data_IF_625248417323
#
_entry.id   IF_625248417323
#
_cell.length_a   1.000
_cell.length_b   1.000
_cell.length_c   1.000
_cell.angle_alpha   90.00
_cell.angle_beta   90.00
_cell.angle_gamma   90.00
#
_symmetry.space_group_name_H-M   'P 1'
#
loop_
_entity.id
_entity.type
_entity.pdbx_description
1 polymer ?
#
# COMPACT_ATOMS: atom_id res chain seq x y z
N UNK A 1 -1.16 0.13 -28.60
CA UNK A 1 -0.12 0.30 -27.15
C UNK A 1 -1.13 -1.41 -26.07
N UNK A 2 -0.08 -1.67 -25.40
CA UNK A 2 -0.72 -2.88 -24.92
C UNK A 2 -0.62 -2.25 -23.41
N UNK A 3 -2.33 -2.31 -23.07
CA UNK A 3 -2.99 -1.63 -21.72
C UNK A 3 -3.31 -1.80 -21.00
N UNK A 4 -2.78 -3.87 -20.82
CA UNK A 4 -2.94 -4.86 -19.76
C UNK A 4 -1.90 -4.58 -18.75
N UNK A 5 -0.71 -3.77 -18.62
CA UNK A 5 0.10 -3.22 -17.55
C UNK A 5 -0.52 -1.79 -17.21
N UNK A 6 -1.94 -1.41 -17.80
CA UNK A 6 -2.35 0.12 -16.88
C UNK A 6 -2.78 -0.64 -15.38
N UNK A 7 -2.60 0.20 -14.75
CA UNK A 7 -3.42 -0.11 -13.52
C UNK A 7 -5.01 0.49 -13.45
N UNK A 8 -5.40 -0.62 -13.67
CA UNK A 8 -7.25 -0.28 -13.40
C UNK A 8 -7.60 -0.18 -11.93
N UNK A 9 -7.15 -0.73 -10.57
CA UNK A 9 -7.56 -0.82 -9.17
C UNK A 9 -6.16 -0.66 -8.68
N UNK A 10 -6.25 -0.43 -6.99
CA UNK A 10 -5.76 -0.06 -6.32
C UNK A 10 -6.24 -0.26 -4.71
N UNK A 11 -6.32 -1.63 -4.02
CA UNK A 11 -6.15 -2.11 -2.80
C UNK A 11 -5.97 -1.98 -1.58
N UNK A 12 -6.52 -1.24 -0.64
CA UNK A 12 -5.41 -1.30 0.52
C UNK A 12 -6.45 -1.86 1.92
N UNK A 13 -5.59 -3.06 2.64
CA UNK A 13 -6.41 -3.92 3.45
C UNK A 13 -5.51 -3.91 4.65
N UNK A 14 -5.88 -2.80 5.41
CA UNK A 14 -5.19 -3.02 6.35
C UNK A 14 -5.68 -4.29 7.67
N UNK A 15 -4.36 -4.78 8.41
CA UNK A 15 -4.72 -6.11 8.85
C UNK A 15 -3.67 -5.80 10.54
N UNK A 16 -3.80 -6.30 11.29
CA UNK A 16 -3.40 -5.96 12.56
C UNK A 16 -2.97 -7.86 13.18
N UNK A 17 -1.28 -7.75 13.11
CA UNK A 17 -0.18 -9.01 13.55
C UNK A 17 -0.19 -8.66 15.16
N UNK A 18 -0.27 -10.50 15.58
CA UNK A 18 0.15 -9.95 16.67
C UNK A 18 1.63 -9.91 16.74
N UNK A 19 2.01 -8.99 18.15
CA UNK A 19 3.26 -8.95 18.61
C UNK A 19 3.34 -9.46 20.03
N UNK A 20 4.68 -9.99 20.29
CA UNK A 20 4.80 -9.85 21.78
C UNK A 20 5.46 -8.51 22.45
N UNK A 21 5.04 -8.79 23.60
CA UNK A 21 5.34 -7.42 24.56
C UNK A 21 6.81 -7.02 24.74
N UNK A 22 8.15 -7.06 23.35
CA UNK A 22 9.40 -6.66 23.49
C UNK A 22 9.40 -5.50 23.73
N UNK A 23 10.40 -5.28 24.37
CA UNK A 23 11.14 -4.06 25.42
C UNK A 23 12.31 -3.62 24.20
N UNK A 24 11.77 -2.00 24.59
CA UNK A 24 12.79 -1.12 23.46
C UNK A 24 13.19 0.52 24.00
N UNK A 25 13.91 0.68 23.33
CA UNK A 25 14.13 2.12 24.01
C UNK A 25 12.60 3.25 23.90
N UNK A 26 11.60 3.09 23.15
CA UNK A 26 10.44 3.64 22.80
C UNK A 26 9.28 2.81 24.15
N UNK A 27 9.66 1.99 25.29
CA UNK A 27 8.78 1.26 25.95
C UNK A 27 8.71 -0.18 25.06
N UNK A 28 7.56 -0.16 25.67
CA UNK A 28 6.86 -2.12 25.07
C UNK A 28 6.03 -2.39 24.08
N UNK A 29 6.35 -2.99 23.01
CA UNK A 29 5.52 -3.37 21.94
C UNK A 29 3.93 -3.30 22.63
N UNK A 30 2.81 -3.00 21.82
CA UNK A 30 1.61 -3.20 22.19
C UNK A 30 1.32 -4.71 21.50
N UNK A 31 0.39 -4.90 22.07
CA UNK A 31 0.22 -6.82 21.61
C UNK A 31 -0.02 -6.80 20.09
N UNK A 32 -0.57 -5.88 19.30
CA UNK A 32 -0.91 -5.82 17.81
C UNK A 32 -0.03 -4.91 17.22
N UNK A 33 0.50 -5.03 16.18
CA UNK A 33 1.08 -4.63 15.35
C UNK A 33 0.49 -3.68 13.78
N UNK A 34 0.04 -3.22 13.35
CA UNK A 34 -0.72 -2.51 12.37
C UNK A 34 0.12 -2.36 11.01
N UNK A 35 -0.29 -3.27 10.37
CA UNK A 35 0.19 -3.44 8.62
C UNK A 35 -1.13 -2.86 7.93
N UNK A 36 -0.25 -2.90 6.30
CA UNK A 36 -1.26 -2.34 5.28
C UNK A 36 -0.82 -3.41 4.17
N UNK A 37 -1.43 -3.94 3.54
CA UNK A 37 -1.44 -4.61 2.24
C UNK A 37 -1.92 -4.00 1.03
N UNK A 38 -0.89 -3.65 -0.14
CA UNK A 38 -1.15 -2.79 -0.81
C UNK A 38 -0.90 -3.62 -1.88
N UNK A 39 -2.29 -4.02 -3.08
CA UNK A 39 -2.96 -5.03 -4.59
C UNK A 39 -2.79 -3.67 -5.45
N UNK A 40 -2.13 -3.81 -6.22
CA UNK A 40 -2.15 -2.89 -7.68
C UNK A 40 -2.67 -4.08 -8.70
N UNK A 41 -3.60 -3.77 -8.90
CA UNK A 41 -4.78 -4.66 -10.16
C UNK A 41 -4.77 -3.80 -11.61
N UNK A 42 -3.69 -4.54 -12.30
CA UNK A 42 -4.09 -3.85 -13.87
C UNK A 42 -4.52 -4.40 -14.72
N UNK A 43 -4.99 -3.61 -15.68
CA UNK A 43 -6.23 -4.21 -16.40
C UNK A 43 -6.06 -5.89 -17.04
N UNK A 44 -5.02 -6.14 -17.37
CA UNK A 44 -4.50 -7.36 -17.41
C UNK A 44 -4.80 -8.59 -16.57
N UNK A 45 -5.06 -7.97 -15.90
CA UNK A 45 -5.82 -9.06 -14.88
C UNK A 45 -4.64 -9.64 -13.83
N UNK A 46 -3.45 -9.09 -13.80
CA UNK A 46 -2.28 -9.25 -12.95
C UNK A 46 -2.23 -8.20 -11.96
N UNK A 47 -2.13 -8.97 -10.14
CA UNK A 47 -1.98 -8.50 -9.21
C UNK A 47 -0.86 -8.29 -8.57
N UNK A 48 -0.55 -6.89 -8.75
CA UNK A 48 1.45 -7.14 -7.32
C UNK A 48 0.72 -6.64 -6.36
N UNK A 49 1.40 -6.83 -5.33
CA UNK A 49 1.39 -6.51 -3.72
C UNK A 49 2.68 -6.85 -3.18
N UNK A 50 1.76 -5.18 -2.68
CA UNK A 50 3.47 -4.76 -1.56
C UNK A 50 2.77 -4.71 -0.07
N UNK A 51 3.33 -4.61 0.90
CA UNK A 51 3.38 -4.47 2.74
C UNK A 51 4.15 -3.37 3.33
N UNK A 52 3.64 -2.54 3.81
CA UNK A 52 4.19 -1.29 4.76
C UNK A 52 3.32 -1.43 6.13
N UNK A 53 3.69 -0.69 7.00
CA UNK A 53 3.18 0.44 7.87
C UNK A 53 1.85 1.03 8.19
N UNK A 54 0.48 -0.41 8.83
CA UNK A 54 -0.48 0.24 8.76
C UNK A 54 -1.08 0.97 9.73
N UNK A 55 -0.54 1.94 10.24
CA UNK A 55 -0.96 3.20 11.59
C UNK A 55 -1.28 4.35 10.17
N UNK A 56 -2.53 5.22 11.01
CA UNK A 56 -3.21 6.20 10.13
C UNK A 56 -2.12 6.94 9.18
N UNK A 57 -0.73 7.40 9.29
CA UNK A 57 0.44 8.76 9.11
C UNK A 57 0.68 7.54 7.67
N UNK A 58 0.92 5.84 7.54
CA UNK A 58 0.89 5.48 6.05
C UNK A 58 -0.73 5.48 5.22
N UNK A 59 -1.69 4.68 6.23
CA UNK A 59 -3.06 4.54 5.90
C UNK A 59 -3.64 5.78 4.87
N UNK A 60 -3.38 7.00 5.21
CA UNK A 60 -4.04 7.96 4.99
C UNK A 60 -3.43 8.49 3.61
N UNK A 61 -2.29 9.07 3.67
CA UNK A 61 -1.41 9.02 2.18
C UNK A 61 -1.55 7.69 0.94
N UNK A 62 -1.38 6.90 1.42
CA UNK A 62 -2.01 5.47 0.66
C UNK A 62 -3.30 5.55 0.24
N UNK A 63 -4.34 5.84 0.89
CA UNK A 63 -5.21 5.72 0.34
C UNK A 63 -5.65 6.98 -0.77
N UNK A 64 -5.16 8.23 -0.56
CA UNK A 64 -5.05 9.53 -1.45
C UNK A 64 -4.29 8.97 -2.48
N UNK A 65 -3.49 7.87 -2.75
CA UNK A 65 -2.51 7.54 -3.66
C UNK A 65 -3.58 6.63 -4.81
N UNK A 66 -4.19 5.77 -3.78
CA UNK A 66 -4.39 4.44 -4.84
C UNK A 66 -5.81 4.92 -5.32
N UNK A 67 -6.30 6.28 -5.42
CA UNK A 67 -7.64 7.04 -5.45
C UNK A 67 -7.10 7.59 -7.06
N UNK A 68 -5.63 7.80 -7.39
CA UNK A 68 -5.27 8.58 -7.81
C UNK A 68 -4.25 7.85 -8.77
N UNK A 69 -3.99 6.79 -8.75
CA UNK A 69 -2.89 5.72 -9.50
C UNK A 69 -3.92 4.69 -10.83
N UNK A 70 -5.24 4.52 -10.05
CA UNK A 70 -5.40 3.62 -11.79
C UNK A 70 -5.40 4.89 -12.95
N UNK A 71 -5.21 4.23 -13.87
CA UNK A 71 -5.21 5.09 -15.32
C UNK A 71 -3.76 4.96 -15.74
N UNK A 72 -2.57 4.88 -14.66
CA UNK A 72 -1.49 5.07 -15.07
C UNK A 72 -0.90 3.54 -15.49
N UNK A 73 0.92 3.90 -16.34
CA UNK A 73 0.52 2.83 -16.62
C UNK A 73 1.96 2.42 -14.96
N UNK A 74 2.22 0.82 -14.78
CA UNK A 74 2.87 0.06 -13.20
C UNK A 74 4.20 0.59 -13.77
N UNK A 75 4.52 1.16 -15.18
CA UNK A 75 6.22 1.50 -15.09
C UNK A 75 6.34 2.97 -15.12
N UNK A 76 5.26 3.56 -14.69
CA UNK A 76 5.40 5.28 -14.82
C UNK A 76 5.56 5.74 -13.07
N UNK A 77 6.96 5.20 -12.75
CA UNK A 77 7.59 5.18 -11.29
C UNK A 77 8.12 6.71 -11.19
N UNK A 78 7.99 7.54 -11.70
CA UNK A 78 8.72 9.43 -11.31
C UNK A 78 7.08 9.25 -11.71
N UNK A 79 6.22 9.08 -12.27
CA UNK A 79 4.93 10.09 -12.17
C UNK A 79 4.16 9.71 -10.58
N UNK A 80 4.20 9.19 -9.90
CA UNK A 80 4.02 9.04 -8.13
C UNK A 80 4.69 10.19 -7.25
N UNK A 81 5.31 10.56 -7.60
CA UNK A 81 5.85 11.87 -7.21
C UNK A 81 5.05 13.34 -7.79
N UNK A 82 4.57 13.10 -8.66
CA UNK A 82 3.21 14.09 -8.89
C UNK A 82 2.27 14.04 -8.25
N UNK A 83 1.79 12.82 -7.61
CA UNK A 83 0.83 12.56 -6.91
C UNK A 83 0.70 13.01 -5.16
N UNK A 84 2.12 13.22 -4.98
CA UNK A 84 2.19 12.91 -3.41
C UNK A 84 2.38 14.39 -2.74
#
# INVERSE_FOLDING_TARGET
>A
MHTDLVIEDVRLTPILVADPPLLNTQGVHQPYTPRLIVEVVTRGGVTGVGETYGDGKYLDPAGALARALPGRAVTDLNGLFALA
#
